data_IF_614637858278
#
_entry.id   IF_614637858278
#
_cell.length_a   1.000
_cell.length_b   1.000
_cell.length_c   1.000
_cell.angle_alpha   90.00
_cell.angle_beta   90.00
_cell.angle_gamma   90.00
#
_symmetry.space_group_name_H-M   'P 1'
#
loop_
_entity.id
_entity.type
_entity.pdbx_description
1 polymer ?
#
# COMPACT_ATOMS: atom_id res chain seq x y z
N UNK A 1 -23.87 -4.45 30.00
CA UNK A 1 -22.06 -3.99 29.78
C UNK A 1 -22.07 -3.42 27.59
N UNK A 2 -21.76 -4.15 27.09
CA UNK A 2 -21.17 -3.49 25.55
C UNK A 2 -22.11 -2.50 24.96
N UNK A 3 -23.27 -1.95 25.50
CA UNK A 3 -23.84 -0.94 24.62
C UNK A 3 -23.24 0.13 25.46
N UNK A 4 -23.06 0.14 26.94
CA UNK A 4 -22.14 1.02 27.59
C UNK A 4 -20.91 1.76 27.03
N UNK A 5 -20.27 0.44 26.75
CA UNK A 5 -18.28 0.81 26.09
C UNK A 5 -18.66 1.18 24.92
N UNK A 6 -19.89 0.66 24.03
CA UNK A 6 -19.78 0.87 22.54
C UNK A 6 -20.41 2.77 22.48
N UNK A 7 -21.08 3.10 23.45
CA UNK A 7 -21.50 4.65 23.35
C UNK A 7 -20.16 5.22 23.67
N UNK A 8 -19.56 4.80 25.08
CA UNK A 8 -18.17 5.49 25.04
C UNK A 8 -17.32 5.29 23.89
N UNK A 9 -16.66 4.11 23.00
CA UNK A 9 -15.74 4.32 22.23
C UNK A 9 -16.53 4.86 20.90
N UNK A 10 -17.99 5.42 20.72
CA UNK A 10 -18.29 5.85 19.69
C UNK A 10 -18.14 7.80 19.89
N UNK A 11 -18.42 8.06 21.41
CA UNK A 11 -18.45 9.34 21.81
C UNK A 11 -16.63 9.68 21.67
N UNK A 12 -15.87 8.51 21.65
CA UNK A 12 -14.66 8.90 21.28
C UNK A 12 -13.73 9.03 19.94
N UNK A 13 -14.38 8.23 19.35
CA UNK A 13 -14.50 8.46 18.12
C UNK A 13 -14.51 9.85 17.26
N UNK A 14 -16.30 9.87 17.74
CA UNK A 14 -17.04 11.20 16.92
C UNK A 14 -16.32 12.73 17.39
N UNK A 15 -15.88 12.92 18.74
CA UNK A 15 -15.61 13.93 19.54
C UNK A 15 -14.47 13.78 19.78
N UNK A 16 -13.13 12.82 19.18
CA UNK A 16 -11.64 12.85 20.14
C UNK A 16 -11.72 13.29 21.43
N UNK A 17 -13.07 12.20 22.07
CA UNK A 17 -12.98 12.86 23.36
C UNK A 17 -12.54 11.74 24.04
N UNK A 18 -10.77 12.06 25.02
CA UNK A 18 -9.91 10.94 25.20
C UNK A 18 -10.70 10.36 26.72
N UNK A 19 -11.58 11.08 27.31
CA UNK A 19 -12.45 11.09 28.65
C UNK A 19 -13.23 9.48 28.06
N UNK A 20 -14.14 9.51 27.41
CA UNK A 20 -14.49 8.44 26.60
C UNK A 20 -13.85 7.06 26.65
N UNK A 21 -12.99 7.60 25.93
CA UNK A 21 -12.05 6.51 25.82
C UNK A 21 -10.84 5.68 26.84
N UNK A 22 -10.69 6.60 28.00
CA UNK A 22 -10.54 6.29 29.08
C UNK A 22 -11.76 5.30 29.75
N UNK A 23 -12.42 5.77 30.10
CA UNK A 23 -14.13 5.02 30.30
C UNK A 23 -13.87 3.87 29.54
N UNK A 24 -14.25 3.79 28.51
CA UNK A 24 -14.55 2.55 27.95
C UNK A 24 -13.43 1.20 28.04
N UNK A 25 -12.20 2.16 28.19
CA UNK A 25 -11.07 0.86 28.51
C UNK A 25 -11.17 0.47 30.15
N UNK A 26 -11.30 1.14 30.81
CA UNK A 26 -11.52 0.67 32.46
C UNK A 26 -12.29 -0.11 32.66
N UNK A 27 -13.72 0.35 31.85
CA UNK A 27 -14.86 -0.71 32.30
C UNK A 27 -14.51 -2.38 31.14
N UNK A 28 -13.66 -2.06 29.95
CA UNK A 28 -13.44 -3.23 29.82
C UNK A 28 -12.51 -4.25 30.30
N UNK A 29 -11.44 -3.36 30.87
CA UNK A 29 -10.55 -3.91 31.79
C UNK A 29 -11.06 -4.63 33.19
N UNK A 30 -11.92 -3.61 33.66
CA UNK A 30 -12.32 -4.15 35.06
C UNK A 30 -13.19 -5.45 34.97
N UNK A 31 -14.24 -5.53 33.81
CA UNK A 31 -15.03 -6.47 33.25
C UNK A 31 -13.91 -7.84 33.44
N UNK A 32 -13.10 -7.70 32.32
CA UNK A 32 -12.02 -8.74 32.06
C UNK A 32 -11.17 -9.63 33.42
N UNK A 33 -10.79 -8.89 34.00
CA UNK A 33 -10.40 -8.90 35.87
C UNK A 33 -11.51 -9.82 36.68
N UNK A 34 -12.78 -9.87 36.12
CA UNK A 34 -13.94 -9.96 37.29
C UNK A 34 -14.17 -8.84 38.34
N UNK A 35 -13.84 -7.73 37.81
CA UNK A 35 -13.97 -7.03 38.73
C UNK A 35 -15.39 -5.32 38.26
N UNK A 36 -16.55 -6.16 37.09
CA UNK A 36 -16.78 -5.22 36.61
C UNK A 36 -18.30 -4.46 37.59
N UNK A 37 -18.07 -3.27 37.55
CA UNK A 37 -18.94 -2.72 38.52
C UNK A 37 -20.56 -2.84 38.58
N UNK A 38 -20.76 -3.78 37.23
CA UNK A 38 -22.04 -4.45 36.82
C UNK A 38 -21.60 -5.52 37.22
N UNK A 39 -23.25 -6.51 37.17
CA UNK A 39 -22.96 -8.33 37.68
C UNK A 39 -21.77 -8.96 37.09
N UNK A 40 -20.71 -9.29 38.11
CA UNK A 40 -19.94 -10.06 37.87
C UNK A 40 -19.80 -11.11 36.95
N UNK A 41 -20.95 -11.54 36.79
CA UNK A 41 -21.69 -12.85 35.86
C UNK A 41 -21.20 -11.82 34.15
N UNK A 42 -21.69 -10.78 34.19
CA UNK A 42 -21.70 -10.10 32.34
C UNK A 42 -20.67 -9.98 32.02
N UNK A 43 -20.44 -11.14 30.97
CA UNK A 43 -19.71 -11.26 29.95
C UNK A 43 -19.74 -9.93 28.91
N UNK A 44 -18.92 -9.61 28.34
CA UNK A 44 -19.47 -8.47 26.76
C UNK A 44 -18.63 -9.10 25.66
N UNK A 45 -18.36 -8.39 24.49
CA UNK A 45 -18.06 -9.23 23.45
C UNK A 45 -16.30 -9.09 23.65
N UNK A 46 -15.92 -9.99 23.20
CA UNK A 46 -14.19 -9.99 22.76
C UNK A 46 -13.66 -8.75 21.51
N UNK A 47 -14.76 -8.65 20.89
CA UNK A 47 -14.50 -7.76 19.64
C UNK A 47 -14.53 -6.20 20.15
N UNK A 48 -14.85 -5.59 21.76
CA UNK A 48 -14.90 -4.34 22.45
C UNK A 48 -13.26 -4.30 22.57
N UNK A 49 -12.60 -5.28 22.37
CA UNK A 49 -10.73 -4.89 23.11
C UNK A 49 -10.18 -4.73 22.04
N UNK A 50 -11.02 -4.99 20.26
CA UNK A 50 -10.28 -4.24 19.49
C UNK A 50 -10.84 -3.75 18.90
N UNK A 51 -12.38 -3.13 19.00
CA UNK A 51 -12.92 -1.63 18.95
C UNK A 51 -11.95 -0.67 19.54
N UNK A 52 -11.43 -1.00 21.43
CA UNK A 52 -10.98 -0.06 21.82
C UNK A 52 -9.28 0.36 21.65
N UNK A 53 -8.83 -0.69 21.24
CA UNK A 53 -7.44 -1.13 20.66
C UNK A 53 -7.49 0.06 19.07
N UNK A 54 -7.81 0.04 17.95
CA UNK A 54 -8.24 1.03 16.97
C UNK A 54 -8.33 2.32 17.64
N UNK A 55 -9.12 2.23 18.20
CA UNK A 55 -9.60 3.82 18.35
C UNK A 55 -8.23 4.68 19.35
N UNK A 56 -7.79 3.44 20.29
CA UNK A 56 -6.69 4.15 20.91
C UNK A 56 -5.28 4.47 20.21
N UNK A 57 -5.33 3.85 19.29
CA UNK A 57 -4.20 3.89 17.98
C UNK A 57 -4.69 5.21 17.28
N UNK A 58 -5.66 5.54 17.11
CA UNK A 58 -6.27 6.44 16.47
C UNK A 58 -5.96 7.87 17.36
N UNK A 59 -5.74 7.65 18.75
CA UNK A 59 -5.74 8.94 19.63
C UNK A 59 -4.28 8.83 19.78
N UNK A 60 -3.46 7.90 19.74
CA UNK A 60 -2.08 8.46 20.41
C UNK A 60 -1.70 7.66 21.58
N UNK A 61 -3.04 6.49 21.91
CA UNK A 61 -2.02 5.70 23.21
C UNK A 61 -2.01 4.23 22.65
N UNK A 62 -0.63 4.40 22.85
CA UNK A 62 -0.77 2.91 22.26
C UNK A 62 -0.67 2.21 23.17
N UNK A 63 -0.12 2.46 24.66
CA UNK A 63 -0.69 1.36 25.53
C UNK A 63 -1.64 0.97 25.97
N UNK A 64 -2.78 1.69 25.59
CA UNK A 64 -3.97 1.02 26.05
C UNK A 64 -4.06 0.19 25.04
N UNK A 65 -3.68 0.45 23.73
CA UNK A 65 -4.03 -0.48 22.46
C UNK A 65 -3.50 -1.63 22.48
N UNK A 66 -2.32 -2.15 23.55
CA UNK A 66 -1.46 -2.73 23.72
C UNK A 66 -2.30 -3.83 24.53
N UNK A 67 -2.49 -3.13 25.46
CA UNK A 67 -3.29 -3.86 27.03
C UNK A 67 -5.00 -4.61 26.02
N UNK A 68 -5.38 -3.82 25.53
CA UNK A 68 -6.42 -4.31 24.89
C UNK A 68 -6.48 -5.56 23.76
N UNK A 69 -5.52 -5.24 23.26
CA UNK A 69 -5.09 -6.38 21.79
C UNK A 69 -4.16 -7.62 22.73
N UNK A 70 -3.80 -7.37 23.64
CA UNK A 70 -3.12 -8.66 24.89
C UNK A 70 -4.19 -9.19 25.50
N UNK A 71 -5.64 -8.39 26.43
CA UNK A 71 -6.37 -9.00 26.39
C UNK A 71 -6.84 -9.84 25.71
N UNK A 72 -7.37 -9.72 24.23
CA UNK A 72 -8.02 -10.13 22.88
C UNK A 72 -7.58 -11.53 22.69
N UNK A 73 -5.88 -11.71 22.68
CA UNK A 73 -5.45 -12.87 22.34
C UNK A 73 -5.34 -13.86 23.39
N UNK A 74 -5.84 -13.32 24.99
CA UNK A 74 -5.92 -14.07 25.83
C UNK A 74 -7.21 -15.11 25.67
N UNK A 75 -8.03 -14.02 25.54
CA UNK A 75 -9.68 -14.88 24.85
C UNK A 75 -10.09 -15.74 24.20
N UNK A 76 -10.27 -17.07 24.39
CA UNK A 76 -10.54 -17.67 23.47
C UNK A 76 -12.10 -17.25 22.53
N UNK A 77 -12.08 -16.34 21.47
CA UNK A 77 -13.19 -15.99 21.13
C UNK A 77 -13.12 -16.78 19.81
N UNK A 78 -14.45 -16.91 19.11
CA UNK A 78 -14.78 -16.69 17.53
C UNK A 78 -13.74 -16.32 16.45
N UNK A 79 -13.90 -16.58 15.22
CA UNK A 79 -12.93 -16.64 14.81
C UNK A 79 -13.95 -15.47 13.64
N UNK A 80 -13.59 -13.89 13.68
CA UNK A 80 -14.35 -13.55 12.97
C UNK A 80 -13.33 -11.95 12.06
N UNK A 81 -14.11 -11.02 11.86
CA UNK A 81 -12.66 -9.89 10.84
C UNK A 81 -12.00 -9.18 12.12
N UNK A 82 -12.75 -9.22 13.67
CA UNK A 82 -12.10 -8.91 14.74
C UNK A 82 -10.62 -9.54 14.91
N UNK A 83 -10.21 -10.50 14.31
CA UNK A 83 -8.71 -11.40 14.50
C UNK A 83 -8.03 -10.73 13.44
N UNK A 84 -8.46 -10.09 12.21
CA UNK A 84 -7.45 -9.40 11.36
C UNK A 84 -7.37 -8.23 11.44
N UNK A 85 -8.32 -7.49 12.34
CA UNK A 85 -8.39 -5.89 12.83
C UNK A 85 -7.40 -6.16 14.08
N UNK A 86 -7.10 -7.12 15.16
CA UNK A 86 -6.82 -7.19 16.04
C UNK A 86 -4.93 -7.34 15.52
N UNK A 87 -4.76 -8.02 14.88
CA UNK A 87 -3.00 -8.25 13.96
C UNK A 87 -2.93 -7.21 13.68
N UNK A 88 -4.12 -6.04 12.69
CA UNK A 88 -3.84 -4.76 12.11
C UNK A 88 -3.17 -3.76 13.37
N UNK A 89 -3.69 -4.34 14.32
CA UNK A 89 -3.27 -3.18 15.89
C UNK A 89 -2.46 -3.89 16.52
N UNK A 90 -1.41 -4.53 16.14
CA UNK A 90 -0.76 -4.97 16.56
C UNK A 90 0.66 -4.93 16.08
N UNK A 91 0.76 -4.79 14.11
CA UNK A 91 1.66 -4.53 13.04
C UNK A 91 1.72 -3.23 13.58
N UNK A 92 0.91 -1.72 13.72
CA UNK A 92 1.14 -0.77 14.10
C UNK A 92 2.02 -0.42 15.43
N UNK A 93 1.61 -1.46 16.35
CA UNK A 93 1.95 -1.04 17.78
C UNK A 93 3.41 -1.99 17.72
N UNK A 94 3.93 -2.75 16.72
CA UNK A 94 5.33 -3.23 16.75
C UNK A 94 6.16 -2.52 15.53
N UNK A 95 5.65 -1.40 14.44
CA UNK A 95 6.31 -0.89 13.47
C UNK A 95 7.75 -0.51 14.05
N UNK A 96 8.46 -0.70 12.84
CA UNK A 96 9.62 -0.52 13.49
C UNK A 96 10.14 0.80 13.63
N UNK A 97 11.11 1.59 14.46
CA UNK A 97 11.06 2.83 14.73
C UNK A 97 12.54 3.40 13.43
N UNK A 98 13.03 2.88 13.08
CA UNK A 98 14.20 3.33 11.92
C UNK A 98 14.21 1.44 11.02
N UNK A 99 14.95 2.08 10.08
CA UNK A 99 15.53 0.67 8.48
C UNK A 99 16.33 -0.01 9.09
N UNK A 100 17.14 0.19 10.30
CA UNK A 100 17.88 -0.75 10.63
C UNK A 100 17.40 -1.96 11.32
N UNK A 101 16.54 -1.37 12.45
CA UNK A 101 15.24 -2.16 13.20
C UNK A 101 14.72 -3.55 12.24
N UNK A 102 15.56 -4.50 11.35
CA UNK A 102 15.07 -4.84 10.76
C UNK A 102 13.86 -6.31 11.34
N UNK A 103 14.69 -6.85 12.91
CA UNK A 103 13.55 -7.76 13.67
C UNK A 103 12.30 -7.07 13.81
N UNK A 104 11.84 -6.24 14.25
CA UNK A 104 10.74 -5.27 14.29
C UNK A 104 9.87 -5.10 13.21
N UNK A 105 11.08 -4.84 12.14
CA UNK A 105 10.49 -4.85 10.39
C UNK A 105 9.76 -6.02 10.02
N UNK A 106 9.92 -7.50 10.36
CA UNK A 106 9.88 -8.68 10.22
C UNK A 106 8.96 -9.27 11.13
N UNK A 107 8.45 -8.46 12.18
CA UNK A 107 7.62 -8.98 13.52
C UNK A 107 6.46 -8.01 12.76
N UNK A 108 6.69 -6.71 12.28
CA UNK A 108 5.26 -6.33 11.55
C UNK A 108 4.59 -6.82 10.30
N UNK A 109 5.79 -6.95 9.78
CA UNK A 109 5.30 -8.14 8.35
C UNK A 109 4.73 -9.06 8.68
N UNK A 110 4.49 -10.48 9.73
CA UNK A 110 4.25 -11.57 10.10
C UNK A 110 2.96 -10.94 9.99
N UNK A 111 2.76 -9.98 11.23
CA UNK A 111 1.45 -9.58 11.41
C UNK A 111 0.12 -9.14 10.29
N UNK A 112 0.88 -8.14 9.50
CA UNK A 112 0.01 -7.61 8.00
C UNK A 112 0.13 -9.10 7.18
N UNK A 113 0.42 -9.84 7.12
CA UNK A 113 0.44 -11.37 6.25
C UNK A 113 -0.63 -12.33 7.20
N UNK A 114 -0.72 -12.23 8.61
CA UNK A 114 -1.54 -13.02 9.22
C UNK A 114 -2.79 -12.42 9.46
N UNK A 115 -3.37 -11.42 8.42
CA UNK A 115 -4.36 -10.07 8.03
C UNK A 115 -4.73 -10.76 6.77
N UNK A 116 -3.50 -10.60 6.16
CA UNK A 116 -3.82 -10.59 4.25
C UNK A 116 -4.26 -12.26 3.85
N UNK A 117 -3.39 -13.45 4.73
CA UNK A 117 -3.78 -14.68 4.57
C UNK A 117 -5.34 -15.24 5.26
N UNK A 118 -5.59 -14.38 6.63
CA UNK A 118 -6.63 -14.55 6.89
C UNK A 118 -8.04 -13.96 5.78
N UNK A 119 -7.94 -13.18 5.80
CA UNK A 119 -8.94 -12.34 4.50
C UNK A 119 -8.90 -12.74 3.26
N UNK A 120 -7.89 -13.33 2.67
CA UNK A 120 -8.49 -13.82 0.89
C UNK A 120 -8.69 -15.02 1.01
N UNK A 121 -9.19 -15.79 2.04
CA UNK A 121 -9.99 -17.52 1.67
C UNK A 121 -11.47 -16.94 2.01
N UNK A 122 -11.86 -15.68 2.50
CA UNK A 122 -13.53 -15.19 2.66
C UNK A 122 -13.93 -13.91 1.69
N UNK A 123 -14.52 -13.75 0.94
CA UNK A 123 -15.09 -12.75 0.03
C UNK A 123 -15.81 -11.54 1.35
N UNK A 124 -17.04 -12.36 2.45
CA UNK A 124 -16.57 -10.61 2.79
C UNK A 124 -15.57 -10.36 4.15
N UNK A 125 -14.68 -10.71 3.97
CA UNK A 125 -13.44 -10.20 4.70
C UNK A 125 -12.20 -9.22 3.63
N UNK A 126 -12.61 -9.45 2.36
CA UNK A 126 -11.79 -8.79 1.23
C UNK A 126 -11.31 -7.45 1.78
N UNK A 127 -11.70 -6.47 2.83
CA UNK A 127 -12.09 -5.00 2.92
C UNK A 127 -10.45 -5.08 3.84
N UNK A 128 -9.82 -6.05 4.46
CA UNK A 128 -9.44 -6.16 5.28
C UNK A 128 -8.00 -6.29 4.52
N UNK A 129 -7.89 -7.24 3.13
CA UNK A 129 -6.56 -7.34 2.25
C UNK A 129 -6.20 -5.74 2.03
N UNK A 130 -7.48 -5.11 1.41
CA UNK A 130 -7.28 -3.66 1.53
C UNK A 130 -6.56 -2.83 2.63
N UNK A 131 -7.35 -2.70 3.63
CA UNK A 131 -6.71 -1.84 5.01
C UNK A 131 -5.22 -2.65 5.05
N UNK A 132 -5.20 -3.73 5.38
CA UNK A 132 -3.24 -4.15 5.56
C UNK A 132 -2.31 -3.56 4.28
N UNK A 133 -3.03 -3.64 3.10
CA UNK A 133 -2.05 -3.15 2.04
C UNK A 133 -2.02 -1.72 2.59
N UNK A 134 -2.88 -0.89 2.74
CA UNK A 134 -2.78 0.59 3.28
C UNK A 134 -1.87 0.62 4.28
N UNK A 135 -1.95 -0.06 5.14
CA UNK A 135 -1.28 -0.16 6.33
C UNK A 135 -0.05 -0.60 6.66
N UNK A 136 0.43 -1.20 5.55
CA UNK A 136 1.56 -2.14 5.19
C UNK A 136 2.40 -0.81 4.64
N UNK A 137 1.56 -0.08 3.62
CA UNK A 137 2.58 1.03 2.92
C UNK A 137 2.63 2.03 3.74
N UNK A 138 1.94 2.44 4.35
CA UNK A 138 2.74 3.48 5.31
C UNK A 138 3.62 3.39 6.21
N UNK A 139 3.56 1.60 6.78
CA UNK A 139 5.04 1.42 7.48
C UNK A 139 6.11 0.91 6.92
N UNK A 140 6.11 0.59 5.48
CA UNK A 140 7.02 0.70 4.39
C UNK A 140 8.06 1.81 3.90
N UNK A 141 7.15 3.07 4.17
CA UNK A 141 7.54 3.95 3.30
C UNK A 141 9.13 4.65 3.50
N UNK A 142 9.46 4.61 4.98
CA UNK A 142 11.07 4.78 5.19
C UNK A 142 11.80 3.71 4.53
N UNK A 143 11.70 2.89 4.04
CA UNK A 143 11.82 1.96 3.67
C UNK A 143 12.16 1.51 1.93
N UNK A 144 11.14 2.66 1.70
CA UNK A 144 11.45 3.14 0.06
C UNK A 144 12.61 4.10 -0.51
N UNK A 145 14.04 3.49 0.08
CA UNK A 145 15.26 4.16 -0.07
C UNK A 145 16.21 3.08 -0.73
N UNK A 146 17.20 3.44 -1.65
CA UNK A 146 18.41 2.91 -2.18
C UNK A 146 18.58 1.67 -0.75
N UNK A 147 18.86 0.89 -1.56
CA UNK A 147 19.62 -0.52 -0.82
C UNK A 147 18.75 -1.13 0.40
N UNK A 148 17.34 -0.77 0.54
CA UNK A 148 16.86 -1.18 1.67
C UNK A 148 15.28 -2.32 0.88
N UNK A 149 14.75 -1.21 -0.16
CA UNK A 149 13.42 -1.78 -1.36
C UNK A 149 13.91 -3.28 -1.40
N UNK A 150 14.79 -4.29 -1.67
CA UNK A 150 15.11 -5.60 -1.57
C UNK A 150 14.19 -6.33 -0.52
N UNK A 151 14.32 -5.38 0.67
CA UNK A 151 13.37 -6.30 1.96
C UNK A 151 12.08 -6.70 1.84
N UNK A 152 11.62 -5.01 1.16
CA UNK A 152 10.27 -5.47 0.77
C UNK A 152 9.93 -6.40 -0.12
N UNK A 153 10.28 -6.96 -1.38
CA UNK A 153 10.48 -7.70 -2.36
C UNK A 153 9.03 -9.34 -1.64
N UNK A 154 9.77 -9.61 -0.33
CA UNK A 154 8.76 -10.52 -0.47
C UNK A 154 7.20 -10.49 -0.02
N UNK A 155 7.15 -9.27 1.03
CA UNK A 155 5.53 -9.11 1.95
C UNK A 155 4.69 -8.34 0.50
N UNK A 156 5.57 -7.40 -0.06
CA UNK A 156 4.72 -6.57 -1.24
C UNK A 156 4.60 -7.72 -2.54
N UNK A 157 4.91 -8.48 -2.64
CA UNK A 157 5.02 -9.22 -3.59
C UNK A 157 3.71 -9.95 -3.51
N UNK A 158 3.48 -10.48 -2.12
CA UNK A 158 2.38 -11.65 -1.68
C UNK A 158 1.47 -10.30 -1.84
N UNK A 159 1.46 -9.40 -1.01
CA UNK A 159 0.12 -8.28 -1.09
C UNK A 159 -0.52 -7.57 -2.42
N UNK A 160 0.55 -7.99 -3.37
CA UNK A 160 0.15 -7.12 -4.67
C UNK A 160 -0.31 -8.38 -5.14
N UNK A 161 0.04 -9.87 -4.78
CA UNK A 161 -0.62 -11.02 -5.77
C UNK A 161 -2.32 -10.96 -5.31
N UNK A 162 -2.48 -11.17 -3.85
CA UNK A 162 -3.55 -11.29 -3.00
C UNK A 162 -4.83 -10.17 -3.63
N UNK A 163 -4.23 -8.89 -3.58
CA UNK A 163 -4.88 -7.60 -4.35
C UNK A 163 -5.10 -8.28 -5.65
N UNK A 164 -4.47 -8.79 -6.67
CA UNK A 164 -4.78 -9.04 -7.65
C UNK A 164 -6.14 -10.45 -7.86
N UNK A 165 -5.67 -11.46 -6.86
CA UNK A 165 -6.42 -12.47 -7.34
C UNK A 165 -7.79 -12.28 -6.44
N UNK A 166 -8.14 -11.22 -5.70
CA UNK A 166 -9.51 -10.63 -5.00
C UNK A 166 -9.98 -9.72 -5.77
N UNK A 167 -9.61 -9.10 -7.20
CA UNK A 167 -10.10 -8.47 -7.48
C UNK A 167 -10.30 -6.63 -6.99
N UNK A 168 -9.57 -6.51 -6.39
CA UNK A 168 -9.44 -5.24 -5.41
C UNK A 168 -10.16 -4.24 -6.51
N UNK A 169 -11.04 -3.50 -5.67
CA UNK A 169 -11.63 -2.55 -6.19
C UNK A 169 -11.04 -1.17 -6.85
N UNK A 170 -9.98 -0.19 -6.03
CA UNK A 170 -9.02 0.46 -6.30
C UNK A 170 -7.87 0.25 -7.30
N UNK A 171 -8.06 -0.27 -8.29
CA UNK A 171 -6.95 -0.69 -9.21
C UNK A 171 -6.24 0.31 -9.33
N UNK A 172 -6.51 2.17 -9.07
CA UNK A 172 -4.99 2.88 -8.56
C UNK A 172 -4.12 2.54 -7.82
N UNK A 173 -5.19 2.35 -6.80
CA UNK A 173 -4.28 1.89 -5.72
C UNK A 173 -3.16 0.46 -5.53
N UNK A 174 -4.16 -0.62 -6.68
CA UNK A 174 -3.31 -1.89 -7.00
C UNK A 174 -2.27 -1.35 -7.92
N UNK A 175 -2.04 -0.49 -9.12
CA UNK A 175 -1.37 0.03 -9.97
C UNK A 175 -0.05 0.70 -9.20
N UNK A 176 -0.40 1.56 -8.06
CA UNK A 176 0.73 2.39 -7.18
C UNK A 176 2.02 1.12 -6.70
N UNK A 177 1.15 -0.21 -6.02
CA UNK A 177 1.92 -1.18 -5.39
C UNK A 177 2.71 -1.95 -6.15
N UNK A 178 2.08 -2.52 -7.46
CA UNK A 178 2.48 -3.07 -8.84
C UNK A 178 3.90 -2.30 -9.29
N UNK A 179 3.76 -0.88 -9.53
CA UNK A 179 4.78 0.06 -10.02
C UNK A 179 6.09 -0.03 -8.63
N UNK A 180 5.84 0.30 -7.62
CA UNK A 180 6.91 -0.23 -6.35
C UNK A 180 7.18 -1.38 -6.10
N UNK A 181 6.94 -2.52 -6.68
CA UNK A 181 7.13 -4.01 -6.80
C UNK A 181 8.14 -3.86 -7.58
N UNK A 182 8.05 -3.41 -8.92
CA UNK A 182 8.58 -3.27 -10.04
C UNK A 182 9.93 -2.42 -9.97
N UNK A 183 9.86 -1.73 -8.95
CA UNK A 183 11.06 -0.67 -8.44
C UNK A 183 11.83 -1.47 -7.79
N UNK A 184 11.25 -2.44 -7.04
CA UNK A 184 12.11 -3.26 -5.87
C UNK A 184 13.11 -4.05 -6.66
N UNK A 185 12.33 -5.07 -7.57
CA UNK A 185 12.82 -5.85 -8.53
C UNK A 185 14.30 -5.24 -9.31
N UNK A 186 13.85 -4.08 -9.88
CA UNK A 186 15.11 -3.26 -10.61
C UNK A 186 16.13 -3.01 -9.63
N UNK A 187 16.16 -2.60 -8.50
CA UNK A 187 16.84 -2.04 -7.45
C UNK A 187 17.37 -3.24 -7.11
N UNK A 188 16.60 -4.23 -6.93
CA UNK A 188 17.72 -5.67 -6.28
C UNK A 188 18.54 -6.04 -7.34
N UNK A 189 18.61 -5.69 -8.87
CA UNK A 189 19.26 -6.49 -9.37
C UNK A 189 18.77 -7.69 -10.47
N UNK A 190 17.08 -8.03 -9.71
CA UNK A 190 16.25 -8.72 -10.19
C UNK A 190 15.67 -9.04 -11.83
N UNK A 191 16.21 -8.70 -12.68
CA UNK A 191 15.80 -7.96 -13.97
C UNK A 191 14.51 -9.32 -14.79
N UNK A 192 14.84 -10.81 -14.42
CA UNK A 192 14.15 -11.83 -14.87
C UNK A 192 12.63 -11.53 -13.92
N UNK A 193 13.25 -11.27 -12.84
CA UNK A 193 11.57 -11.31 -12.30
C UNK A 193 10.59 -9.82 -12.39
N UNK A 194 11.67 -8.27 -12.77
CA UNK A 194 10.88 -7.77 -13.17
C UNK A 194 10.54 -7.75 -14.00
N UNK A 195 10.90 -8.49 -15.60
CA UNK A 195 10.19 -8.54 -16.75
C UNK A 195 9.33 -9.12 -16.65
N UNK A 196 9.31 -10.72 -15.69
CA UNK A 196 8.19 -11.37 -15.75
C UNK A 196 7.06 -10.46 -15.45
N UNK A 197 7.04 -9.73 -14.01
CA UNK A 197 5.99 -9.07 -13.55
C UNK A 197 6.06 -8.01 -13.93
N UNK A 198 6.38 -7.39 -15.21
CA UNK A 198 6.54 -5.93 -15.87
C UNK A 198 5.29 -6.59 -17.34
N UNK A 199 5.31 -7.69 -17.71
CA UNK A 199 4.59 -8.74 -18.65
C UNK A 199 2.99 -8.12 -18.25
N UNK A 200 2.61 -8.69 -16.81
CA UNK A 200 1.46 -8.43 -16.32
C UNK A 200 0.76 -7.17 -16.12
N UNK A 201 2.05 -6.48 -14.81
CA UNK A 201 1.56 -5.18 -14.76
C UNK A 201 1.60 -3.89 -15.95
N UNK A 202 2.00 -3.94 -16.78
CA UNK A 202 2.18 -2.67 -18.03
C UNK A 202 0.83 -3.25 -18.28
N UNK A 203 0.34 -3.94 -18.97
CA UNK A 203 -1.24 -3.94 -19.30
C UNK A 203 -2.63 -3.54 -18.33
N UNK A 204 -2.28 -4.05 -17.51
CA UNK A 204 -3.05 -3.87 -16.22
C UNK A 204 -2.77 -1.73 -15.57
N UNK A 205 -1.72 -1.64 -15.67
CA UNK A 205 -1.74 -0.09 -15.52
C UNK A 205 -2.11 0.68 -16.92
N UNK A 206 -2.01 0.17 -18.20
CA UNK A 206 -2.48 0.96 -19.46
C UNK A 206 -3.52 1.03 -19.14
N UNK A 207 -4.50 -0.05 -18.92
CA UNK A 207 -6.04 0.00 -19.02
C UNK A 207 -6.54 0.28 -17.87
N UNK A 208 -6.39 0.04 -16.83
CA UNK A 208 -6.61 0.94 -15.53
C UNK A 208 -6.12 1.69 -14.48
N UNK A 209 -4.70 2.15 -14.68
CA UNK A 209 -4.50 3.74 -13.91
C UNK A 209 -3.56 4.49 -15.37
N UNK A 210 -4.32 5.01 -16.68
CA UNK A 210 -2.89 5.28 -17.78
C UNK A 210 -2.41 6.39 -17.17
N UNK A 211 -2.62 7.30 -16.27
CA UNK A 211 -2.02 8.66 -16.07
C UNK A 211 -0.77 8.18 -14.95
N UNK A 212 -0.57 6.49 -14.61
CA UNK A 212 0.99 5.88 -14.12
C UNK A 212 1.67 5.14 -15.33
N UNK A 213 1.19 5.00 -16.47
CA UNK A 213 1.38 4.36 -17.43
C UNK A 213 3.23 4.97 -17.98
N UNK A 214 2.81 5.83 -18.12
CA UNK A 214 4.30 6.76 -18.24
C UNK A 214 5.39 6.27 -17.59
N UNK A 215 5.01 6.02 -16.03
CA UNK A 215 6.27 5.47 -15.29
C UNK A 215 6.78 4.19 -15.45
N UNK A 216 5.49 3.36 -15.64
CA UNK A 216 6.07 1.52 -16.05
C UNK A 216 6.58 1.97 -17.15
N UNK A 217 6.34 2.39 -18.56
CA UNK A 217 6.66 2.78 -19.81
C UNK A 217 8.26 3.10 -19.44
N UNK A 218 8.77 4.35 -18.90
CA UNK A 218 10.10 4.80 -18.73
C UNK A 218 10.72 3.68 -17.99
N UNK A 219 10.50 2.61 -17.04
CA UNK A 219 11.31 1.54 -16.20
C UNK A 219 11.30 0.58 -17.52
N UNK A 220 10.07 0.00 -18.54
CA UNK A 220 10.19 -0.80 -19.67
C UNK A 220 11.73 -0.24 -20.45
N UNK A 221 11.52 0.74 -21.05
CA UNK A 221 12.30 1.30 -21.81
C UNK A 221 14.26 1.30 -21.28
N UNK A 222 14.71 2.13 -20.02
CA UNK A 222 15.36 2.28 -19.23
C UNK A 222 16.08 0.87 -19.09
N UNK A 223 15.16 -0.09 -18.01
CA UNK A 223 16.06 -1.49 -18.19
C UNK A 223 16.00 -2.63 -19.10
N UNK A 224 15.21 -2.32 -20.05
CA UNK A 224 15.24 -3.21 -21.21
C UNK A 224 14.10 -4.57 -20.81
N UNK A 225 13.13 -3.86 -20.50
CA UNK A 225 12.11 -5.19 -19.87
C UNK A 225 11.33 -5.58 -20.68
N UNK A 226 11.14 -5.11 -21.88
CA UNK A 226 10.49 -5.11 -23.21
C UNK A 226 11.16 -5.21 -24.56
N UNK A 227 10.15 -5.84 -25.46
CA UNK A 227 10.91 -6.13 -26.66
C UNK A 227 11.14 -4.55 -27.45
N UNK A 228 12.00 -3.85 -28.05
CA UNK A 228 12.40 -2.55 -28.64
C UNK A 228 11.35 -2.17 -30.11
N UNK A 229 11.35 -3.07 -30.68
CA UNK A 229 10.17 -2.84 -31.73
C UNK A 229 8.61 -2.42 -30.99
N UNK A 230 8.30 -3.58 -30.09
CA UNK A 230 6.89 -2.76 -29.11
C UNK A 230 6.94 -2.06 -28.90
N UNK A 231 8.43 -1.55 -28.33
CA UNK A 231 8.05 -0.04 -27.50
C UNK A 231 8.21 0.90 -28.48
N UNK A 232 8.77 0.99 -29.87
CA UNK A 232 8.41 1.83 -30.66
C UNK A 232 7.41 1.83 -31.48
N UNK A 233 6.59 1.06 -31.32
CA UNK A 233 4.91 0.90 -31.71
C UNK A 233 4.35 1.92 -31.18
N UNK A 234 4.46 1.70 -29.52
CA UNK A 234 3.92 2.57 -28.64
C UNK A 234 3.84 4.41 -28.84
N UNK A 235 5.40 4.50 -28.89
CA UNK A 235 5.28 5.97 -29.18
C UNK A 235 4.44 6.45 -30.09
N UNK A 236 4.27 6.09 -31.19
CA UNK A 236 3.41 6.56 -32.14
C UNK A 236 2.36 6.82 -31.65
N UNK A 237 1.50 6.28 -30.74
CA UNK A 237 0.29 6.81 -30.21
C UNK A 237 0.41 7.95 -29.12
N UNK A 238 1.82 8.53 -28.66
CA UNK A 238 1.57 9.01 -27.75
C UNK A 238 3.22 10.00 -27.99
N UNK A 239 2.82 11.64 -27.97
CA UNK A 239 4.15 12.00 -28.10
C UNK A 239 5.14 12.17 -26.90
N UNK A 240 4.04 12.17 -25.62
CA UNK A 240 4.39 11.93 -23.95
C UNK A 240 5.37 10.17 -23.96
N UNK A 241 5.11 9.13 -24.47
CA UNK A 241 5.51 8.07 -24.54
C UNK A 241 6.82 8.27 -25.53
N UNK A 242 6.51 8.77 -26.67
CA UNK A 242 7.73 8.97 -27.37
C UNK A 242 9.11 9.84 -27.18
N UNK A 243 8.68 11.13 -26.46
CA UNK A 243 10.02 11.81 -25.53
C UNK A 243 10.64 10.86 -24.31
N UNK A 244 9.71 10.23 -23.83
CA UNK A 244 10.06 9.11 -22.93
C UNK A 244 10.60 8.09 -22.91
N UNK A 245 10.65 7.47 -24.15
CA UNK A 245 11.01 6.47 -25.02
C UNK A 245 12.65 7.09 -25.28
N UNK A 246 12.74 8.35 -25.55
CA UNK A 246 14.28 9.30 -26.25
C UNK A 246 14.84 9.87 -25.11
N UNK A 247 14.46 9.63 -24.14
CA UNK A 247 15.10 10.17 -22.55
C UNK A 247 15.71 9.22 -21.87
N UNK A 248 15.18 7.99 -21.78
CA UNK A 248 15.02 6.46 -21.20
C UNK A 248 16.05 6.10 -21.79
N UNK A 249 16.10 5.82 -23.08
CA UNK A 249 17.05 4.57 -24.04
C UNK A 249 18.16 5.86 -23.85
N UNK A 250 18.23 6.89 -24.02
CA UNK A 250 19.44 7.89 -23.64
C UNK A 250 20.56 7.56 -22.36
N UNK A 251 19.49 7.23 -21.07
CA UNK A 251 19.47 7.13 -19.73
C UNK A 251 20.18 5.61 -19.84
N UNK A 252 19.55 4.77 -20.48
CA UNK A 252 19.76 3.13 -20.48
C UNK A 252 21.49 3.10 -21.21
N UNK A 253 21.77 4.21 -21.89
CA UNK A 253 23.30 3.95 -22.77
C UNK A 253 24.17 4.38 -21.82
N UNK A 254 23.94 5.71 -21.40
CA UNK A 254 24.59 6.26 -20.17
C UNK A 254 25.19 5.52 -19.07
N UNK A 255 24.00 4.55 -18.40
CA UNK A 255 24.23 3.44 -17.24
C UNK A 255 25.49 2.80 -17.45
N UNK A 256 25.78 2.06 -19.38
CA UNK A 256 26.10 1.30 -19.83
C UNK A 256 27.88 2.09 -20.40
N UNK A 257 27.99 3.23 -19.79
CA UNK A 257 28.63 4.03 -20.73
C UNK A 257 29.41 3.69 -21.95
N UNK A 258 28.02 3.80 -22.95
CA UNK A 258 27.82 3.58 -24.08
C UNK A 258 26.69 4.38 -24.97
N UNK A 259 27.35 5.93 -24.55
CA UNK A 259 26.66 6.70 -25.32
C UNK A 259 26.54 7.02 -26.86
N UNK A 260 25.74 7.48 -27.35
CA UNK A 260 25.98 7.64 -29.05
C UNK A 260 26.37 9.03 -29.07
N UNK A 261 26.79 8.80 -30.34
CA UNK A 261 27.71 10.73 -30.91
C UNK A 261 26.28 11.58 -31.73
N UNK A 262 25.65 11.35 -31.83
CA UNK A 262 24.69 11.87 -32.31
C UNK A 262 23.30 12.51 -30.86
N UNK A 263 24.08 12.49 -29.75
CA UNK A 263 23.55 12.99 -28.73
C UNK A 263 22.22 14.44 -28.85
N UNK A 264 22.58 15.15 -29.80
CA UNK A 264 21.90 16.76 -30.09
C UNK A 264 20.66 16.23 -30.87
N UNK A 265 20.93 15.36 -31.78
CA UNK A 265 19.64 14.34 -32.68
C UNK A 265 18.64 13.92 -32.02
N UNK A 266 19.03 13.21 -31.33
CA UNK A 266 18.04 12.33 -30.31
C UNK A 266 17.23 13.63 -29.59
N UNK A 267 17.74 14.65 -29.06
CA UNK A 267 17.49 15.48 -27.80
C UNK A 267 16.40 16.83 -29.44
N UNK A 268 17.01 17.23 -29.75
CA UNK A 268 16.24 17.78 -31.37
C UNK A 268 14.73 17.06 -31.30
N UNK A 269 14.90 15.62 -31.60
CA UNK A 269 13.58 14.92 -31.88
C UNK A 269 12.37 14.69 -30.77
N UNK A 270 13.11 14.28 -29.55
CA UNK A 270 12.93 14.61 -28.05
C UNK A 270 11.69 15.82 -28.16
N UNK A 271 12.75 17.22 -28.27
CA UNK A 271 11.80 18.72 -28.38
C UNK A 271 10.76 18.73 -29.44
N UNK A 272 10.91 18.62 -30.84
CA UNK A 272 10.14 18.25 -31.43
C UNK A 272 8.66 17.42 -31.05
N UNK A 273 8.79 16.19 -30.58
CA UNK A 273 7.97 15.73 -30.08
C UNK A 273 6.44 16.20 -28.94
N UNK A 274 7.75 17.33 -28.15
CA UNK A 274 7.27 17.88 -27.39
C UNK A 274 6.29 19.14 -27.44
N UNK A 275 7.02 19.36 -28.48
CA UNK A 275 6.02 20.67 -29.23
C UNK A 275 4.60 20.16 -30.31
N UNK A 276 4.99 18.81 -30.68
CA UNK A 276 3.45 18.48 -31.26
C UNK A 276 2.69 17.98 -30.35
N UNK A 277 2.52 17.87 -29.34
CA UNK A 277 1.63 17.41 -27.66
C UNK A 277 1.21 18.97 -27.38
N UNK A 278 1.61 20.06 -27.36
CA UNK A 278 1.54 21.34 -26.96
C UNK A 278 0.05 21.67 -28.18
N UNK A 279 0.28 21.32 -29.10
CA UNK A 279 -0.65 22.03 -29.88
C UNK A 279 -2.56 21.25 -30.03
N UNK A 280 -2.64 20.42 -28.95
CA UNK A 280 -4.04 19.47 -28.96
C UNK A 280 -4.44 19.92 -28.11
N UNK A 281 -4.04 21.05 -27.42
CA UNK A 281 -4.97 21.52 -26.24
C UNK A 281 -5.60 23.23 -26.16
N UNK A 282 -5.71 23.80 -26.82
CA UNK A 282 -6.52 24.94 -27.41
C UNK A 282 -7.82 24.46 -27.72
N UNK A 283 -9.27 24.51 -26.78
CA UNK A 283 -10.16 24.70 -27.50
C UNK A 283 -10.32 26.42 -27.54
N UNK A 284 -10.48 26.52 -29.19
CA UNK A 284 -11.34 28.09 -29.88
C UNK A 284 -12.26 28.33 -28.91
N UNK A 285 -12.30 29.47 -27.98
CA UNK A 285 -13.84 29.73 -27.53
C UNK A 285 -13.99 30.48 -28.79
N UNK A 286 -14.84 29.76 -29.85
CA UNK A 286 -15.45 30.90 -30.50
C UNK A 286 -16.97 31.57 -29.92
N UNK A 287 -16.63 32.54 -29.50
CA UNK A 287 -17.86 33.71 -29.61
C UNK A 287 -18.89 32.99 -30.28
N UNK A 288 -20.42 32.77 -29.71
CA UNK A 288 -21.16 32.78 -30.18
C UNK A 288 -22.19 33.66 -29.68
N UNK A 289 -22.95 35.11 -30.26
CA UNK A 289 -23.87 35.94 -29.75
C UNK A 289 -25.27 35.25 -29.16
#
# INVERSE_FOLDING_TARGET
MDLVITQELARAESQQDAASLERAYQLIKSANLGKSEFDPTESFSPDLFVLCAEQALKMGRPGMSQDCIQMYFKVKGPVTQFLGRAHLCRAQLCAPKSTEDMGDFENCVTQYMKTVNFARGEPRYHFLVYNASVLYWQMVRPFLKPGYRRHLIPSLSQIVNVLNQIEEEDKDWRAELMLELLECYLQAGRKEEAAEFCATAAPFIRAHAPRRYQQVFARMVRHGLTGELQLKEETRTSAGLAVTFHINSLQARLDKNDLPEDIPGILREAYEDLGRGSHQRVPSAAEDQ
#
